data_IF_023750122169
#
_entry.id   IF_023750122169
#
_cell.length_a   1.000
_cell.length_b   1.000
_cell.length_c   1.000
_cell.angle_alpha   90.00
_cell.angle_beta   90.00
_cell.angle_gamma   90.00
#
_symmetry.space_group_name_H-M   'P 1'
#
loop_
_entity.id
_entity.type
_entity.pdbx_description
1 polymer ?
#
# COMPACT_ATOMS: atom_id res chain seq x y z
N UNK A 1 -20.28 5.20 5.11
CA UNK A 1 -19.49 5.23 6.58
C UNK A 1 -18.62 6.12 6.12
N UNK A 2 -18.09 6.64 7.04
CA UNK A 2 -17.12 8.20 6.77
C UNK A 2 -15.78 8.09 6.41
N UNK A 3 -15.48 8.53 5.61
CA UNK A 3 -13.75 8.71 5.86
C UNK A 3 -12.68 8.58 6.90
N UNK A 4 -13.30 9.05 7.44
CA UNK A 4 -12.79 9.10 9.30
C UNK A 4 -13.03 7.50 9.63
N UNK A 5 -14.27 7.10 9.84
CA UNK A 5 -14.73 5.86 9.98
C UNK A 5 -13.92 4.72 9.29
N UNK A 6 -13.86 4.90 8.09
CA UNK A 6 -12.83 3.68 7.28
C UNK A 6 -11.58 3.98 7.92
N UNK A 7 -10.89 5.15 7.86
CA UNK A 7 -9.43 5.02 8.39
C UNK A 7 -9.00 4.51 9.72
N UNK A 8 -10.27 4.99 10.71
CA UNK A 8 -10.38 4.42 12.31
C UNK A 8 -10.33 2.79 12.06
N UNK A 9 -11.14 1.83 11.05
CA UNK A 9 -11.47 0.85 11.18
C UNK A 9 -10.68 -0.30 10.86
N UNK A 10 -9.82 0.65 9.54
CA UNK A 10 -8.88 0.15 8.63
C UNK A 10 -7.21 -0.88 9.43
N UNK A 11 -7.48 -1.92 8.95
CA UNK A 11 -6.36 -2.59 9.54
C UNK A 11 -5.45 -3.35 8.42
N UNK A 12 -4.05 -4.07 8.66
CA UNK A 12 -3.78 -4.67 8.06
C UNK A 12 -4.31 -6.57 8.35
N UNK A 13 -4.26 -7.23 7.27
CA UNK A 13 -5.28 -8.19 7.62
C UNK A 13 -3.78 -9.61 6.99
N UNK A 14 -3.15 -10.51 7.91
CA UNK A 14 -2.20 -11.10 7.65
C UNK A 14 -3.20 -12.84 7.23
N UNK A 15 -4.00 -12.93 7.80
CA UNK A 15 -5.01 -13.46 6.76
C UNK A 15 -5.77 -13.03 6.17
N UNK A 16 -6.37 -13.95 4.91
CA UNK A 16 -7.42 -13.43 3.98
C UNK A 16 -7.84 -14.75 3.32
N UNK A 17 -8.95 -14.66 2.47
CA UNK A 17 -10.13 -15.81 2.09
C UNK A 17 -9.00 -15.80 1.24
N UNK A 18 -9.66 -16.88 0.15
CA UNK A 18 -9.88 -16.63 -1.58
C UNK A 18 -10.84 -15.76 -2.37
N UNK A 19 -11.33 -15.31 -1.25
CA UNK A 19 -12.72 -14.14 -2.21
C UNK A 19 -11.48 -12.76 -2.83
N UNK A 20 -11.63 -12.39 -3.90
CA UNK A 20 -10.78 -11.21 -4.31
C UNK A 20 -11.75 -11.06 -5.20
N UNK A 21 -11.43 -9.31 -5.48
CA UNK A 21 -12.01 -8.43 -6.37
C UNK A 21 -12.34 -9.24 -7.80
N UNK A 22 -13.38 -8.76 -8.33
CA UNK A 22 -12.96 -9.17 -10.16
C UNK A 22 -12.39 -7.70 -10.68
N UNK A 23 -12.27 -8.39 -11.97
CA UNK A 23 -11.23 -7.12 -13.14
C UNK A 23 -12.28 -6.00 -12.81
N UNK A 24 -13.05 -5.65 -13.28
CA UNK A 24 -14.01 -4.08 -13.40
C UNK A 24 -13.47 -3.84 -11.45
N UNK A 25 -13.91 -4.15 -10.70
CA UNK A 25 -14.42 -3.82 -9.61
C UNK A 25 -12.75 -3.08 -8.68
N UNK A 26 -12.09 -3.62 -9.52
CA UNK A 26 -10.35 -3.39 -9.05
C UNK A 26 -10.01 -2.21 -10.20
N UNK A 27 -10.41 -1.91 -11.08
CA UNK A 27 -10.65 -0.81 -12.00
C UNK A 27 -10.68 0.35 -11.20
N UNK A 28 -12.19 0.01 -10.67
CA UNK A 28 -12.91 1.42 -10.04
C UNK A 28 -12.09 2.10 -8.93
N UNK A 29 -11.66 0.75 -8.07
CA UNK A 29 -10.94 0.73 -7.01
C UNK A 29 -9.33 1.38 -7.07
N UNK A 30 -8.94 1.54 -8.25
CA UNK A 30 -7.69 2.02 -8.88
C UNK A 30 -7.61 3.58 -9.27
N UNK A 31 -9.41 3.25 -9.91
CA UNK A 31 -9.38 4.64 -10.34
C UNK A 31 -9.93 5.73 -9.03
N UNK A 32 -10.50 5.17 -8.32
CA UNK A 32 -10.54 5.96 -6.95
C UNK A 32 -9.30 6.07 -6.21
N UNK A 33 -8.38 5.30 -6.17
CA UNK A 33 -7.03 5.44 -5.72
C UNK A 33 -6.12 6.67 -6.01
N UNK A 34 -6.00 6.19 -7.17
CA UNK A 34 -5.45 7.17 -8.37
C UNK A 34 -5.77 8.81 -7.75
N UNK A 35 -6.76 9.40 -7.21
CA UNK A 35 -6.99 10.52 -6.93
C UNK A 35 -6.23 11.50 -5.90
N UNK A 36 -5.04 10.93 -5.58
CA UNK A 36 -4.28 11.08 -5.07
C UNK A 36 -3.53 12.49 -4.83
N UNK A 37 -2.83 13.52 -4.13
CA UNK A 37 -2.05 14.29 -4.94
C UNK A 37 -0.94 14.11 -5.31
N UNK A 38 -0.86 14.75 -6.65
CA UNK A 38 0.19 14.37 -7.51
C UNK A 38 0.39 15.73 -8.19
N UNK A 39 2.16 15.83 -8.20
CA UNK A 39 2.48 16.94 -8.42
C UNK A 39 2.74 17.35 -10.24
N UNK A 40 2.00 18.18 -10.70
CA UNK A 40 1.62 18.09 -12.30
C UNK A 40 0.96 17.09 -13.43
N UNK A 41 -0.20 16.14 -12.44
CA UNK A 41 -0.39 15.33 -12.52
C UNK A 41 0.45 14.13 -13.13
N UNK A 42 1.19 14.08 -13.02
CA UNK A 42 2.48 12.99 -13.28
C UNK A 42 2.31 11.60 -13.65
N UNK A 43 1.20 11.44 -12.57
CA UNK A 43 1.24 9.56 -12.38
C UNK A 43 2.15 9.11 -12.34
N UNK A 44 3.26 9.17 -11.40
CA UNK A 44 4.42 8.37 -11.26
C UNK A 44 4.22 6.87 -11.15
N UNK A 45 3.08 5.95 -11.28
CA UNK A 45 2.69 5.03 -11.02
C UNK A 45 2.30 3.99 -11.80
N UNK A 46 2.16 2.98 -11.45
CA UNK A 46 0.93 1.41 -12.12
C UNK A 46 1.42 0.41 -11.25
N UNK A 47 0.16 0.03 -11.29
CA UNK A 47 0.24 -1.67 -10.57
C UNK A 47 0.52 -2.85 -11.82
N UNK A 48 0.75 -3.99 -10.62
CA UNK A 48 0.99 -5.19 -12.02
C UNK A 48 -0.08 -5.88 -11.16
N UNK A 49 -1.01 -6.62 -11.55
CA UNK A 49 -1.91 -7.31 -11.14
C UNK A 49 -1.40 -9.16 -11.12
N UNK A 50 -1.13 -9.96 -10.10
CA UNK A 50 -0.32 -10.83 -9.92
C UNK A 50 -1.64 -11.99 -9.63
N UNK A 51 -2.32 -12.70 -10.19
CA UNK A 51 -3.21 -13.47 -9.28
C UNK A 51 -2.71 -15.17 -10.23
N UNK A 52 -3.55 -16.42 -9.85
CA UNK A 52 -3.28 -17.53 -10.46
C UNK A 52 -2.16 -18.24 -10.35
N UNK A 53 -1.22 -18.12 -11.63
CA UNK A 53 -0.41 -18.70 -12.16
C UNK A 53 0.79 -17.94 -11.69
N UNK A 54 0.47 -16.74 -11.90
CA UNK A 54 1.08 -15.82 -11.79
C UNK A 54 2.07 -15.35 -10.48
N UNK A 55 1.44 -16.10 -9.38
CA UNK A 55 1.78 -16.15 -8.10
C UNK A 55 3.05 -16.77 -7.97
N UNK A 56 3.47 -17.90 -8.62
CA UNK A 56 4.50 -18.98 -8.94
C UNK A 56 5.78 -18.27 -9.55
N UNK A 57 5.22 -17.49 -10.16
CA UNK A 57 6.52 -16.86 -10.98
C UNK A 57 6.95 -15.52 -9.76
N UNK A 58 6.08 -14.80 -9.22
CA UNK A 58 6.62 -14.25 -7.87
C UNK A 58 7.50 -15.04 -7.11
N UNK A 59 6.26 -16.24 -6.70
CA UNK A 59 7.31 -17.25 -5.85
C UNK A 59 8.71 -17.71 -6.00
N UNK A 60 9.11 -17.67 -6.98
CA UNK A 60 10.61 -17.78 -7.68
C UNK A 60 11.28 -17.08 -7.25
N UNK A 61 10.96 -15.45 -7.85
CA UNK A 61 11.72 -14.69 -8.03
C UNK A 61 11.77 -13.77 -6.89
N UNK A 62 10.87 -13.74 -5.71
CA UNK A 62 11.36 -14.15 -4.35
C UNK A 62 12.37 -14.74 -3.99
N UNK A 63 12.50 -16.61 -3.97
CA UNK A 63 13.07 -16.81 -3.79
C UNK A 63 14.78 -16.59 -4.50
N UNK A 64 14.67 -16.39 -5.87
CA UNK A 64 15.89 -16.66 -6.41
C UNK A 64 16.19 -14.46 -6.03
N UNK A 65 15.83 -13.80 -5.40
CA UNK A 65 16.34 -12.43 -4.80
C UNK A 65 17.05 -12.61 -3.38
N UNK A 66 16.29 -13.91 -2.81
CA UNK A 66 17.16 -13.65 -1.46
C UNK A 66 18.35 -15.03 -1.24
N UNK A 67 18.61 -15.26 -2.97
CA UNK A 67 19.60 -16.59 -2.84
C UNK A 67 19.31 -17.91 -2.61
N UNK A 68 17.80 -17.81 -2.60
CA UNK A 68 17.17 -19.49 -2.36
C UNK A 68 16.81 -20.20 -3.64
N UNK A 69 17.10 -21.73 -3.63
CA UNK A 69 16.22 -22.19 -4.60
C UNK A 69 14.41 -22.70 -4.69
N UNK A 70 14.03 -22.59 -5.80
CA UNK A 70 12.53 -22.94 -5.26
C UNK A 70 11.70 -22.16 -5.34
N UNK A 71 10.51 -22.00 -4.60
CA UNK A 71 9.67 -21.15 -4.72
C UNK A 71 9.43 -20.71 -3.12
N UNK A 72 8.88 -19.68 -3.15
CA UNK A 72 8.63 -18.71 -1.79
C UNK A 72 7.36 -19.29 -1.47
N UNK A 73 6.48 -19.88 -0.19
CA UNK A 73 5.23 -20.03 -0.32
C UNK A 73 4.61 -18.66 0.25
N UNK A 74 5.17 -17.60 0.22
CA UNK A 74 5.13 -16.16 0.57
C UNK A 74 3.20 -15.45 -0.56
N UNK A 75 3.54 -15.82 -1.84
CA UNK A 75 2.46 -15.53 -2.77
C UNK A 75 1.09 -16.47 -2.55
N UNK A 76 1.66 -17.39 -1.79
CA UNK A 76 0.22 -18.60 -1.95
C UNK A 76 -0.72 -17.81 -0.59
N UNK A 77 -0.25 -16.70 0.18
CA UNK A 77 -1.36 -16.49 1.19
C UNK A 77 -2.60 -15.51 1.14
N UNK A 78 -2.50 -15.01 -0.42
CA UNK A 78 -3.55 -14.15 -1.11
C UNK A 78 -4.03 -14.64 -2.37
N UNK A 79 -5.29 -14.88 -2.78
CA UNK A 79 -5.48 -15.00 -4.15
C UNK A 79 -5.59 -13.82 -5.53
N UNK A 80 -5.08 -12.39 -4.51
CA UNK A 80 -4.51 -11.62 -5.73
C UNK A 80 -3.91 -11.05 -4.67
N UNK A 81 -2.56 -10.28 -5.30
CA UNK A 81 -1.18 -9.59 -5.05
C UNK A 81 -1.05 -8.29 -5.77
N UNK A 82 -1.28 -7.56 -5.74
CA UNK A 82 -1.02 -6.05 -6.56
C UNK A 82 0.68 -5.65 -6.57
N UNK A 83 1.43 -5.93 -7.01
CA UNK A 83 2.56 -5.01 -7.65
C UNK A 83 2.46 -3.32 -7.32
N UNK A 84 2.53 -2.82 -6.37
CA UNK A 84 3.14 -1.34 -6.38
C UNK A 84 4.39 -0.68 -6.96
N UNK A 85 4.31 -0.28 -8.22
CA UNK A 85 5.79 0.46 -8.37
C UNK A 85 5.35 1.79 -8.77
N UNK A 86 6.82 2.95 -8.79
CA UNK A 86 6.70 4.09 -8.92
C UNK A 86 7.37 4.04 -10.08
N UNK A 87 7.37 5.26 -11.01
CA UNK A 87 8.29 5.87 -11.97
C UNK A 87 8.77 7.00 -11.83
N UNK A 88 10.14 6.61 -11.03
CA UNK A 88 11.08 8.16 -10.60
C UNK A 88 12.01 8.18 -11.92
N UNK A 89 11.38 8.11 -12.89
CA UNK A 89 12.47 8.72 -14.18
C UNK A 89 11.99 10.34 -14.56
N UNK A 90 11.29 10.74 -14.16
CA UNK A 90 11.32 12.17 -14.44
C UNK A 90 12.52 13.06 -13.70
N UNK A 91 12.82 14.03 -14.32
CA UNK A 91 14.06 14.91 -13.55
C UNK A 91 13.86 16.14 -13.15
N UNK A 92 12.47 16.19 -13.70
CA UNK A 92 11.74 18.18 -13.39
C UNK A 92 10.84 17.50 -11.83
N UNK A 93 10.50 16.10 -11.34
CA UNK A 93 10.23 15.91 -10.31
C UNK A 93 11.44 15.42 -9.46
N UNK A 94 11.76 15.75 -7.54
CA UNK A 94 12.47 14.67 -7.29
C UNK A 94 11.98 13.02 -7.34
N UNK A 95 13.11 12.15 -7.16
CA UNK A 95 12.70 10.83 -7.16
C UNK A 95 11.47 10.62 -6.27
N UNK A 96 11.95 11.55 -4.73
CA UNK A 96 11.34 10.85 -3.60
C UNK A 96 9.93 11.50 -3.33
N UNK A 97 9.54 12.64 -4.23
CA UNK A 97 8.08 12.57 -4.63
C UNK A 97 7.18 11.58 -5.51
N UNK A 98 7.73 11.21 -6.53
CA UNK A 98 7.30 10.38 -7.04
C UNK A 98 7.26 8.83 -6.60
N UNK A 99 8.18 8.55 -5.65
CA UNK A 99 7.96 7.44 -4.79
C UNK A 99 6.61 7.74 -3.40
N UNK A 100 6.57 9.19 -2.81
CA UNK A 100 5.59 9.77 -2.07
C UNK A 100 4.12 9.13 -2.90
N UNK A 101 4.19 10.00 -4.01
CA UNK A 101 2.22 10.12 -5.00
C UNK A 101 2.69 8.44 -5.15
N UNK A 102 3.11 7.39 -5.25
CA UNK A 102 2.69 5.70 -5.26
C UNK A 102 2.70 5.53 -4.54
N UNK A 103 3.14 5.80 -3.01
CA UNK A 103 2.98 5.28 -1.57
C UNK A 103 1.56 5.88 -1.31
N UNK A 104 0.98 7.31 -1.12
CA UNK A 104 -0.38 7.45 -1.68
C UNK A 104 -1.33 6.90 -2.47
N UNK A 105 -0.94 6.45 -3.36
CA UNK A 105 -2.58 5.66 -4.27
C UNK A 105 -1.94 4.03 -3.35
N UNK A 106 -1.10 3.29 -3.06
CA UNK A 106 -1.18 2.42 -2.41
C UNK A 106 -2.20 2.43 -0.75
N UNK A 107 -1.78 3.36 -0.42
CA UNK A 107 -2.54 3.85 1.32
C UNK A 107 -4.26 4.10 0.55
N UNK A 108 -4.42 4.62 0.14
CA UNK A 108 -5.95 4.94 -0.78
C UNK A 108 -6.50 3.50 -1.20
N UNK A 109 -5.53 3.05 -2.38
CA UNK A 109 -6.40 1.83 -2.54
C UNK A 109 -6.47 0.75 -1.64
N UNK A 110 -5.54 0.28 -0.41
CA UNK A 110 -5.72 -0.18 0.70
C UNK A 110 -6.97 0.42 1.71
N UNK A 111 -7.31 1.35 1.68
CA UNK A 111 -8.60 2.03 2.78
C UNK A 111 -9.73 1.59 1.43
N UNK A 112 -10.00 1.71 0.39
CA UNK A 112 -10.72 1.58 -0.43
C UNK A 112 -11.15 0.17 -0.57
N UNK A 113 -10.23 -1.02 -0.43
CA UNK A 113 -10.30 -2.29 -0.41
C UNK A 113 -10.80 -2.55 0.82
N UNK A 114 -10.34 -2.40 1.82
CA UNK A 114 -10.76 -2.59 3.04
C UNK A 114 -12.40 -1.92 3.18
N UNK A 115 -12.38 -0.86 2.79
CA UNK A 115 -14.50 -0.73 3.15
C UNK A 115 -15.28 -1.38 1.96
N UNK A 116 -14.50 -2.05 1.09
CA UNK A 116 -15.41 -2.68 0.12
C UNK A 116 -15.11 -4.23 0.40
N UNK A 117 -14.97 -4.39 1.48
CA UNK A 117 -14.88 -5.60 2.62
C UNK A 117 -13.29 -6.85 1.57
N UNK A 118 -12.56 -6.03 1.65
CA UNK A 118 -11.45 -6.76 1.53
C UNK A 118 -10.48 -6.21 2.56
N UNK A 119 -9.82 -7.55 2.58
CA UNK A 119 -8.70 -7.85 3.59
C UNK A 119 -7.08 -7.39 3.10
N UNK A 120 -6.39 -6.11 3.68
CA UNK A 120 -5.42 -6.46 2.82
C UNK A 120 -4.45 -6.31 3.76
N UNK A 121 -3.07 -6.33 3.28
CA UNK A 121 -1.86 -6.76 3.92
C UNK A 121 -0.79 -5.90 2.99
N UNK A 122 -0.56 -4.93 3.13
CA UNK A 122 0.88 -4.28 2.12
C UNK A 122 2.26 -5.04 3.10
N UNK A 123 3.13 -5.74 2.10
CA UNK A 123 4.42 -6.68 2.25
C UNK A 123 5.44 -5.72 1.30
N UNK A 124 6.85 -5.75 1.99
CA UNK A 124 7.89 -5.04 1.87
C UNK A 124 8.66 -6.11 1.65
N UNK A 125 10.10 -6.10 0.97
CA UNK A 125 11.10 -6.95 1.24
C UNK A 125 12.11 -6.36 1.46
N UNK A 126 13.86 -6.54 1.86
CA UNK A 126 14.96 -6.10 1.47
C UNK A 126 15.34 -6.00 0.25
N UNK A 127 15.13 -6.66 -0.53
CA UNK A 127 15.44 -7.16 -1.96
C UNK A 127 14.25 -6.65 -2.83
N UNK A 128 13.68 -5.62 -2.77
CA UNK A 128 12.59 -5.17 -3.70
C UNK A 128 13.48 -4.37 -4.43
N UNK A 129 14.08 -3.88 -4.34
CA UNK A 129 15.07 -3.14 -5.11
C UNK A 129 16.67 -4.15 -6.27
N UNK A 130 16.14 -5.70 -5.99
CA UNK A 130 17.01 -6.79 -6.61
C UNK A 130 16.57 -6.78 -8.13
N UNK A 131 17.82 -6.75 -9.02
CA UNK A 131 17.55 -7.54 -10.19
C UNK A 131 16.39 -8.28 -10.66
N UNK A 132 16.42 -9.58 -9.64
CA UNK A 132 15.82 -10.55 -10.06
C UNK A 132 13.71 -9.74 -9.74
N UNK A 133 13.56 -9.21 -9.07
CA UNK A 133 12.37 -8.92 -9.17
C UNK A 133 12.22 -7.82 -9.69
N UNK A 134 13.10 -6.70 -10.38
CA UNK A 134 13.05 -5.87 -11.01
C UNK A 134 12.52 -6.83 -12.90
N UNK A 135 13.03 -7.70 -12.90
CA UNK A 135 13.25 -8.53 -14.31
C UNK A 135 11.58 -9.62 -13.96
N UNK A 136 11.46 -10.01 -12.80
CA UNK A 136 9.99 -10.71 -12.78
C UNK A 136 8.92 -9.45 -12.77
N UNK A 137 9.23 -8.10 -12.44
CA UNK A 137 8.50 -7.33 -12.85
C UNK A 137 8.03 -6.83 -13.96
N UNK A 138 8.65 -7.25 -14.35
CA UNK A 138 8.88 -6.30 -16.07
C UNK A 138 9.30 -4.75 -16.14
N UNK A 139 10.21 -4.20 -14.86
CA UNK A 139 10.15 -2.72 -14.75
C UNK A 139 10.89 -2.18 -15.66
N UNK A 140 10.75 -0.95 -16.39
CA UNK A 140 11.53 -0.09 -16.99
C UNK A 140 12.28 0.25 -16.09
N UNK A 141 13.60 1.25 -16.90
CA UNK A 141 14.67 2.49 -16.57
C UNK A 141 13.82 3.43 -15.70
N UNK A 142 14.10 3.63 -14.72
CA UNK A 142 13.48 4.42 -13.66
C UNK A 142 12.15 4.26 -12.51
N UNK A 143 11.81 2.74 -12.67
CA UNK A 143 10.71 2.52 -12.55
C UNK A 143 11.68 1.56 -11.27
N UNK A 144 10.80 1.65 -9.83
CA UNK A 144 11.09 1.33 -8.71
C UNK A 144 9.76 0.43 -8.16
N UNK A 145 10.19 -0.89 -7.73
CA UNK A 145 9.27 -2.07 -6.96
C UNK A 145 8.54 -1.40 -5.39
N UNK A 146 7.96 -0.78 -4.80
CA UNK A 146 7.57 -0.13 -3.45
C UNK A 146 7.17 -1.85 -2.62
N UNK A 147 6.27 -2.77 -3.32
CA UNK A 147 6.30 -4.25 -2.65
C UNK A 147 4.93 -4.64 -3.08
N UNK A 148 4.20 -5.33 -2.08
CA UNK A 148 2.74 -5.53 -3.00
C UNK A 148 1.58 -5.22 -1.61
N UNK A 149 0.52 -5.28 -2.28
CA UNK A 149 -0.51 -4.86 -1.54
C UNK A 149 -1.03 -7.07 -1.80
N UNK A 150 -1.19 -8.01 -0.58
CA UNK A 150 -1.90 -8.95 -0.44
C UNK A 150 -3.36 -8.81 -0.30
N UNK A 151 -4.18 -9.44 -0.83
CA UNK A 151 -5.47 -8.78 -0.87
C UNK A 151 -6.50 -10.25 -1.38
N UNK A 152 -7.56 -9.99 -0.29
CA UNK A 152 -8.42 -11.26 -0.17
C UNK A 152 -9.52 -10.88 0.08
N UNK A 153 -10.70 -12.17 0.75
CA UNK A 153 -11.87 -11.65 1.48
C UNK A 153 -11.07 -11.73 2.93
N UNK A 154 -11.86 -10.85 3.85
CA UNK A 154 -11.75 -10.35 5.37
C UNK A 154 -12.54 -12.10 5.99
N UNK A 155 -11.77 -12.74 6.52
CA UNK A 155 -12.11 -13.86 7.48
C UNK A 155 -12.93 -13.54 8.16
N UNK A 156 -14.04 -14.15 8.91
CA UNK A 156 -14.88 -14.45 9.78
C UNK A 156 -14.51 -13.73 11.27
N UNK A 157 -14.70 -13.06 11.99
CA UNK A 157 -14.03 -12.46 13.10
C UNK A 157 -14.35 -13.50 14.39
N UNK A 158 -13.06 -14.07 14.87
CA UNK A 158 -14.03 -14.55 15.86
C UNK A 158 -13.65 -13.69 17.37
N UNK A 159 -12.71 -12.59 17.39
CA UNK A 159 -12.35 -12.01 18.07
C UNK A 159 -12.45 -10.51 18.38
N UNK A 160 -12.73 -9.31 18.91
CA UNK A 160 -12.43 -7.91 18.68
C UNK A 160 -11.10 -8.00 19.26
N UNK A 161 -10.23 -7.23 18.07
CA UNK A 161 -9.02 -6.84 18.36
C UNK A 161 -9.00 -5.26 18.52
N UNK A 162 -8.38 -5.22 19.96
CA UNK A 162 -8.27 -3.68 20.73
C UNK A 162 -7.02 -3.38 20.05
N UNK A 163 -6.90 -1.90 19.23
CA UNK A 163 -5.59 -1.07 18.94
C UNK A 163 -5.43 -0.25 19.71
N UNK A 164 -4.46 0.03 19.72
CA UNK A 164 -3.24 1.37 20.20
C UNK A 164 -3.89 2.61 19.51
N UNK A 165 -4.59 3.67 20.41
CA UNK A 165 -5.19 4.91 19.56
C UNK A 165 -3.27 5.86 19.24
N UNK A 166 -3.12 6.17 18.23
CA UNK A 166 -1.92 6.91 18.30
C UNK A 166 -2.30 8.25 19.22
N UNK A 167 -1.18 8.28 19.75
CA UNK A 167 -1.13 9.52 20.54
C UNK A 167 -0.72 10.92 19.84
N UNK A 168 -1.42 11.71 19.24
CA UNK A 168 -1.25 12.57 18.00
C UNK A 168 -0.38 13.66 18.56
N UNK A 169 -0.35 14.13 19.90
CA UNK A 169 0.13 15.17 20.59
C UNK A 169 1.84 14.24 20.33
N UNK A 170 2.30 13.11 19.88
CA UNK A 170 3.85 13.22 20.23
C UNK A 170 4.30 13.31 18.83
N UNK A 171 3.35 13.52 17.84
CA UNK A 171 3.27 13.52 16.13
C UNK A 171 2.72 14.97 15.41
N UNK A 172 2.39 15.57 16.22
CA UNK A 172 2.28 17.04 16.15
C UNK A 172 3.23 18.47 16.81
N UNK A 173 4.61 18.65 15.95
CA UNK A 173 5.09 20.00 16.48
C UNK A 173 5.11 21.39 16.00
N UNK A 174 5.05 22.35 16.60
CA UNK A 174 5.48 24.03 16.20
C UNK A 174 6.77 23.77 15.35
N UNK A 175 6.82 24.40 13.89
CA UNK A 175 7.84 25.23 13.90
C UNK A 175 8.59 25.79 14.85
N UNK A 176 9.97 25.73 15.22
CA UNK A 176 10.64 26.31 15.98
C UNK A 176 10.55 27.98 15.67
N UNK A 177 10.82 28.88 16.61
CA UNK A 177 10.92 30.39 16.57
C UNK A 177 9.40 31.06 16.85
N UNK A 178 8.17 30.04 16.54
CA UNK A 178 6.71 30.81 16.70
C UNK A 178 6.54 31.39 18.38
N UNK A 179 6.33 31.92 18.24
CA UNK A 179 5.79 32.64 19.72
C UNK A 179 4.46 31.47 20.20
N UNK A 180 4.90 31.97 21.43
CA UNK A 180 4.17 30.39 22.61
C UNK A 180 2.65 31.30 22.44
N UNK A 181 1.33 30.46 21.84
CA UNK A 181 0.15 30.73 22.18
C UNK A 181 -0.43 31.06 23.14
N UNK A 182 -0.86 31.90 23.49
CA UNK A 182 -1.40 32.01 25.06
C UNK A 182 -2.17 31.34 25.04
N UNK A 183 -2.24 30.71 26.29
CA UNK A 183 -3.93 29.35 26.76
C UNK A 183 -4.87 30.23 26.59
N UNK A 184 -5.45 29.87 25.30
CA UNK A 184 -6.31 30.21 25.30
C UNK A 184 -7.23 29.18 26.53
N UNK A 185 -8.23 29.62 27.27
CA UNK A 185 -9.06 29.29 28.22
C UNK A 185 -10.15 29.15 27.68
N UNK A 186 -10.51 28.10 27.00
CA UNK A 186 -12.03 27.95 26.03
C UNK A 186 -12.59 27.56 27.45
N UNK A 187 -13.59 28.45 27.89
CA UNK A 187 -14.53 28.81 28.67
C UNK A 187 -15.52 28.10 27.29
N UNK A 188 -16.08 26.96 27.75
CA UNK A 188 -17.30 26.48 27.04
C UNK A 188 -18.26 25.78 28.29
N UNK A 189 -19.06 26.65 28.92
CA UNK A 189 -19.95 25.94 29.57
C UNK A 189 -21.15 25.45 28.72
#
# INVERSE_FOLDING_TARGET
MSALEAMRDRRSWSKVTDLAPTGPELEAFVAAAGRVADHKTLRPWRIIEIRGSDRDLLARALNKADGKKGYSSKPRRAPLILALVADVSSKKIPAWEQEATASGVAHMLSLVLDEAGFGVFWRTDDNTRSKALAKAHGLKKGEVLLGWLYVGGKPPRTRPVRRKTVDAAKHISRMPGGKKRRKDHDARS
#
